data_IF_226547735616
#
_entry.id   IF_226547735616
#
_cell.length_a   1.000
_cell.length_b   1.000
_cell.length_c   1.000
_cell.angle_alpha   90.00
_cell.angle_beta   90.00
_cell.angle_gamma   90.00
#
_symmetry.space_group_name_H-M   'P 1'
#
loop_
_entity.id
_entity.type
_entity.pdbx_description
1 polymer ?
#
# COMPACT_ATOMS: atom_id res chain seq x y z
N UNK A 1 -10.76 6.23 2.60
CA UNK A 1 -10.33 4.80 1.90
C UNK A 1 -10.26 4.16 2.70
N UNK A 2 -9.86 2.71 2.34
CA UNK A 2 -10.08 1.49 3.38
C UNK A 2 -8.51 0.38 2.79
N UNK A 3 -7.90 -0.13 3.62
CA UNK A 3 -7.12 -0.88 3.38
C UNK A 3 -7.04 -2.21 2.59
N UNK A 4 -6.89 -2.53 1.80
CA UNK A 4 -7.57 -3.85 1.20
C UNK A 4 -6.20 -4.53 1.65
N UNK A 5 -4.60 -4.23 1.34
CA UNK A 5 -3.31 -5.24 2.22
C UNK A 5 -2.42 -4.28 2.51
N UNK A 6 -1.99 -4.43 3.38
CA UNK A 6 -0.39 -3.80 3.77
C UNK A 6 0.30 -4.60 2.92
N UNK A 7 1.17 -3.96 2.25
CA UNK A 7 2.48 -4.49 1.63
C UNK A 7 3.51 -4.67 2.45
N UNK A 8 4.03 -3.63 2.72
CA UNK A 8 5.12 -3.43 3.55
C UNK A 8 4.39 -2.31 5.00
N UNK A 9 5.91 -2.03 6.08
CA UNK A 9 5.39 -1.10 7.19
C UNK A 9 4.74 -0.26 6.65
N UNK A 10 5.87 0.26 5.54
CA UNK A 10 5.35 2.00 5.34
C UNK A 10 4.80 2.02 3.70
N UNK A 11 4.40 1.14 3.34
CA UNK A 11 3.22 0.70 1.89
C UNK A 11 1.81 0.02 2.25
N UNK A 12 0.61 0.43 1.82
CA UNK A 12 -0.48 -0.42 1.69
C UNK A 12 -1.11 -0.57 0.18
N UNK A 13 -1.59 -1.18 0.39
CA UNK A 13 -3.08 -0.91 -0.64
C UNK A 13 -4.09 -0.48 -0.30
N UNK A 14 -4.76 0.62 -0.95
CA UNK A 14 -6.42 0.87 -0.66
C UNK A 14 -7.33 0.37 -1.91
N UNK A 15 -8.65 0.77 -1.43
CA UNK A 15 -9.52 1.40 -2.69
C UNK A 15 -10.41 2.16 -1.96
N UNK A 16 -10.90 3.03 -2.44
CA UNK A 16 -11.77 4.27 -2.40
C UNK A 16 -13.18 4.01 -2.28
N UNK A 17 -13.97 4.75 -1.97
CA UNK A 17 -15.55 4.36 -2.19
C UNK A 17 -16.66 4.11 -3.48
N UNK A 18 -15.51 4.47 -4.34
CA UNK A 18 -15.96 4.25 -5.82
C UNK A 18 -15.08 3.15 -6.39
N UNK A 19 -14.43 2.51 -5.93
CA UNK A 19 -14.01 1.21 -6.03
C UNK A 19 -12.52 1.34 -6.85
N UNK A 20 -11.98 2.28 -6.62
CA UNK A 20 -10.85 2.68 -7.30
C UNK A 20 -9.69 2.45 -6.34
N UNK A 21 -8.64 1.29 -6.79
CA UNK A 21 -7.29 0.98 -6.02
C UNK A 21 -6.32 2.05 -5.96
N UNK A 22 -5.54 2.13 -4.90
CA UNK A 22 -4.23 2.72 -5.28
C UNK A 22 -3.23 2.51 -4.10
N UNK A 23 -2.03 2.42 -4.55
CA UNK A 23 -0.52 2.20 -3.34
C UNK A 23 -0.49 3.37 -2.66
N UNK A 24 -0.65 3.68 -1.41
CA UNK A 24 -0.04 4.42 -0.63
C UNK A 24 1.15 4.06 0.17
N UNK A 25 2.30 5.25 0.12
CA UNK A 25 3.53 5.21 0.42
C UNK A 25 3.36 6.27 1.52
N UNK A 26 4.09 5.96 2.99
CA UNK A 26 3.82 6.59 3.82
C UNK A 26 4.81 6.02 4.99
N UNK A 27 5.39 6.90 6.34
CA UNK A 27 5.92 6.76 7.24
C UNK A 27 4.84 5.59 8.15
N UNK A 28 5.30 4.43 8.09
CA UNK A 28 4.83 3.43 9.66
C UNK A 28 2.95 3.29 8.66
N UNK A 29 2.84 3.35 7.90
CA UNK A 29 1.35 3.81 7.49
C UNK A 29 0.71 2.11 7.15
N UNK A 30 1.30 1.04 6.81
CA UNK A 30 1.18 0.09 6.90
C UNK A 30 1.78 -0.59 8.00
N UNK A 31 1.92 -0.51 9.23
CA UNK A 31 2.14 -0.74 10.47
C UNK A 31 0.87 -1.21 11.17
N UNK A 32 0.81 -2.30 11.61
CA UNK A 32 -0.21 -2.96 12.15
C UNK A 32 -1.54 -2.81 11.56
N UNK A 33 -1.45 -2.50 10.36
CA UNK A 33 -2.52 -2.12 9.51
C UNK A 33 -3.26 -3.49 8.99
N UNK A 34 -4.58 -3.78 8.97
CA UNK A 34 -5.33 -4.99 8.71
C UNK A 34 -6.62 -4.61 7.55
N UNK A 35 -6.75 -5.73 6.38
CA UNK A 35 -7.53 -4.92 5.84
C UNK A 35 -8.96 -5.16 6.16
N UNK A 36 -9.66 -4.11 5.76
CA UNK A 36 -10.80 -3.09 6.25
C UNK A 36 -10.31 -1.94 7.16
N UNK A 37 -9.20 -1.95 7.57
CA UNK A 37 -8.98 -0.86 8.60
C UNK A 37 -9.17 0.81 7.64
N UNK A 38 -9.15 1.59 8.30
CA UNK A 38 -9.20 3.10 7.72
C UNK A 38 -8.28 3.34 7.66
N UNK A 39 -7.97 4.19 6.05
CA UNK A 39 -6.20 4.78 5.97
C UNK A 39 -6.82 6.03 6.33
N UNK A 40 -5.85 7.40 7.08
CA UNK A 40 -5.65 8.44 7.61
C UNK A 40 -4.93 8.99 6.21
N UNK A 41 -5.59 10.05 5.73
CA UNK A 41 -5.13 10.76 4.30
C UNK A 41 -3.44 11.40 4.79
N UNK A 42 -3.82 11.97 5.81
CA UNK A 42 -2.63 12.72 6.02
C UNK A 42 -1.21 12.16 6.30
N UNK A 43 -1.75 10.67 6.43
CA UNK A 43 -0.20 10.26 6.72
C UNK A 43 0.22 9.46 5.61
N UNK A 44 -0.57 9.63 4.43
CA UNK A 44 -0.17 9.68 3.00
C UNK A 44 1.03 10.76 2.36
N UNK A 45 2.51 10.13 2.62
CA UNK A 45 3.01 10.58 1.85
C UNK A 45 3.58 11.01 0.00
N UNK A 46 2.82 9.67 -0.52
CA UNK A 46 3.13 9.71 -2.07
C UNK A 46 1.68 8.78 -2.65
N UNK A 47 0.87 8.25 -3.23
CA UNK A 47 -0.48 8.14 -3.71
C UNK A 47 -0.24 7.45 -4.84
N UNK A 48 0.12 5.83 -5.44
CA UNK A 48 0.13 5.58 -6.82
C UNK A 48 -0.86 5.41 -7.14
N UNK A 49 -1.88 5.48 -8.41
CA UNK A 49 -2.47 5.06 -9.32
C UNK A 49 -2.32 3.99 -9.86
N UNK A 50 -2.22 2.86 -9.88
CA UNK A 50 -2.48 2.04 -11.58
C UNK A 50 -3.58 2.12 -12.61
N UNK A 51 -2.95 2.22 -13.35
CA UNK A 51 -3.77 2.73 -15.01
C UNK A 51 -4.56 1.13 -15.02
N UNK A 52 -4.14 0.06 -14.99
CA UNK A 52 -4.78 -1.04 -15.25
C UNK A 52 -4.23 -2.38 -13.62
N UNK A 53 -4.64 -3.40 -13.42
CA UNK A 53 -4.52 -4.34 -12.80
C UNK A 53 -3.26 -5.28 -12.72
N UNK A 54 -2.65 -5.02 -13.91
CA UNK A 54 -1.46 -5.83 -14.27
C UNK A 54 -0.19 -4.46 -13.50
N UNK A 55 -0.27 -3.44 -14.10
CA UNK A 55 0.63 -2.77 -13.49
C UNK A 55 0.69 -2.52 -11.61
N UNK A 56 -0.63 -2.76 -10.70
CA UNK A 56 -0.99 -2.61 -9.61
C UNK A 56 -0.57 -3.93 -9.11
N UNK A 57 -0.41 -5.09 -9.53
CA UNK A 57 0.11 -6.44 -9.83
C UNK A 57 1.70 -6.26 -9.34
N UNK A 58 1.98 -5.46 -10.85
CA UNK A 58 3.39 -5.61 -11.02
C UNK A 58 4.12 -5.14 -9.84
N UNK A 59 3.55 -3.59 -9.28
CA UNK A 59 4.26 -2.81 -8.27
C UNK A 59 3.67 -3.63 -6.86
N UNK A 60 2.74 -4.27 -6.58
CA UNK A 60 2.58 -4.93 -5.31
C UNK A 60 3.91 -5.99 -5.25
N UNK A 61 4.04 -6.72 -6.17
CA UNK A 61 5.32 -7.85 -6.06
C UNK A 61 6.44 -7.09 -5.76
N UNK A 62 7.04 -5.91 -6.65
CA UNK A 62 8.24 -5.06 -6.81
C UNK A 62 8.32 -4.51 -5.12
N UNK A 63 7.59 -4.18 -4.49
CA UNK A 63 7.42 -3.42 -3.02
C UNK A 63 7.08 -4.17 -1.93
N UNK A 64 6.88 -5.40 -1.92
CA UNK A 64 6.74 -6.69 -1.24
C UNK A 64 8.11 -6.98 -1.13
N UNK A 65 9.28 -7.21 -2.43
CA UNK A 65 10.36 -7.67 -2.49
C UNK A 65 11.27 -6.45 -1.64
N UNK A 66 11.48 -5.41 -2.00
CA UNK A 66 12.25 -4.57 -1.70
C UNK A 66 12.56 -4.62 0.00
N UNK A 67 11.69 -4.62 0.65
CA UNK A 67 11.90 -4.81 2.55
C UNK A 67 12.39 -5.82 2.79
N UNK A 68 12.41 -7.03 1.92
CA UNK A 68 13.55 -8.13 2.19
C UNK A 68 14.35 -8.10 2.51
N UNK A 69 15.50 -7.27 1.66
CA UNK A 69 16.82 -7.21 0.86
C UNK A 69 17.32 -6.18 2.08
N UNK A 70 16.79 -5.10 2.70
CA UNK A 70 17.50 -4.10 3.09
C UNK A 70 17.30 -4.62 5.26
N UNK A 71 16.65 -5.39 5.46
CA UNK A 71 17.53 -6.19 6.54
C UNK A 71 17.89 -7.12 6.49
N UNK A 72 18.74 -7.47 6.64
CA UNK A 72 20.08 -8.61 6.87
C UNK A 72 19.16 -9.28 8.58
N UNK A 73 18.79 -10.37 8.97
CA UNK A 73 19.01 -10.98 10.08
C UNK A 73 19.87 -11.23 11.03
#
# INVERSE_FOLDING_TARGET
MKVVKALNNNMVLVRDKDGNESICQGKGIGFQKKTGDSLEEDRIERRFIPENASESRHFQELFTEIQESILPS
#
